data_IF_602928854367
#
_entry.id   IF_602928854367
#
_cell.length_a   1.000
_cell.length_b   1.000
_cell.length_c   1.000
_cell.angle_alpha   90.00
_cell.angle_beta   90.00
_cell.angle_gamma   90.00
#
_symmetry.space_group_name_H-M   'P 1'
#
loop_
_entity.id
_entity.type
_entity.pdbx_description
1 polymer ?
#
# COMPACT_ATOMS: atom_id res chain seq x y z
N UNK A 1 -8.15 -13.60 5.79
CA UNK A 1 -7.62 -12.63 5.24
C UNK A 1 -7.84 -10.74 5.98
N UNK A 2 -6.59 -9.98 6.21
CA UNK A 2 -6.64 -8.83 6.71
C UNK A 2 -7.24 -8.06 5.71
N UNK A 3 -7.61 -6.83 6.52
CA UNK A 3 -8.68 -5.92 5.34
C UNK A 3 -6.99 -5.34 4.68
N UNK A 4 -7.09 -4.91 3.13
CA UNK A 4 -6.40 -4.00 2.38
C UNK A 4 -5.80 -2.86 3.14
N UNK A 5 -4.50 -2.82 3.15
CA UNK A 5 -4.51 -0.73 3.16
C UNK A 5 -4.08 -0.67 2.38
N UNK A 6 -5.07 0.45 2.23
CA UNK A 6 -5.28 1.69 1.29
C UNK A 6 -4.13 2.56 1.39
N UNK A 7 -2.93 2.66 0.26
CA UNK A 7 -1.88 3.97 0.75
C UNK A 7 -2.42 5.32 -0.39
N UNK A 8 -1.98 6.43 0.09
CA UNK A 8 -2.46 7.51 -0.66
C UNK A 8 -1.01 8.30 -0.67
N UNK A 9 -0.49 8.67 -1.58
CA UNK A 9 0.79 9.51 -1.51
C UNK A 9 0.03 10.92 -1.76
N UNK A 10 1.13 12.17 -1.31
CA UNK A 10 0.53 13.05 -0.70
C UNK A 10 2.00 14.45 -1.21
N UNK A 11 1.48 15.03 -1.77
CA UNK A 11 2.78 16.51 -1.44
C UNK A 11 3.02 17.15 -0.32
N UNK A 12 1.57 17.25 0.21
CA UNK A 12 1.83 17.76 1.98
C UNK A 12 1.40 16.79 2.71
N UNK A 13 1.67 15.56 3.49
CA UNK A 13 1.50 14.59 4.15
C UNK A 13 0.42 15.13 5.50
N UNK A 14 1.09 16.30 6.14
CA UNK A 14 0.26 16.86 6.68
C UNK A 14 -1.11 17.37 6.56
N UNK A 15 -1.02 18.06 5.40
CA UNK A 15 -1.81 18.60 4.86
C UNK A 15 -3.12 17.47 4.78
N UNK A 16 -2.64 16.20 3.96
CA UNK A 16 -4.23 15.10 4.05
C UNK A 16 -3.90 14.42 4.85
N UNK A 17 -3.03 14.18 6.08
CA UNK A 17 -3.63 13.70 7.10
C UNK A 17 -5.02 14.82 8.07
N UNK A 18 -4.58 15.93 7.83
CA UNK A 18 -5.73 16.68 8.10
C UNK A 18 -7.31 16.50 7.29
N UNK A 19 -6.75 16.08 6.07
CA UNK A 19 -8.14 16.22 5.41
C UNK A 19 -8.95 14.26 5.63
N UNK A 20 -8.14 13.64 5.95
CA UNK A 20 -8.73 12.46 6.25
C UNK A 20 -9.29 12.05 7.43
N UNK A 21 -8.65 12.80 8.57
CA UNK A 21 -9.28 13.30 9.78
C UNK A 21 -10.56 13.70 9.92
N UNK A 22 -10.45 15.05 8.88
CA UNK A 22 -11.78 15.64 9.47
C UNK A 22 -13.25 15.17 8.14
N UNK A 23 -12.57 14.33 7.16
CA UNK A 23 -13.57 13.40 6.32
C UNK A 23 -14.30 12.10 6.55
N UNK A 24 -12.89 11.28 7.12
CA UNK A 24 -13.56 10.26 7.93
C UNK A 24 -13.63 9.91 9.48
N UNK A 25 -12.93 11.17 10.06
CA UNK A 25 -12.41 11.08 11.82
C UNK A 25 -11.24 9.86 12.28
N UNK A 26 -10.73 9.70 10.85
CA UNK A 26 -9.71 8.59 11.25
C UNK A 26 -8.42 9.43 12.29
N UNK A 27 -8.22 8.46 12.53
CA UNK A 27 -7.20 9.29 13.88
C UNK A 27 -5.78 8.18 13.46
N UNK A 28 -5.12 9.03 12.57
CA UNK A 28 -3.81 8.39 11.98
C UNK A 28 -2.29 8.72 12.95
N UNK A 29 -1.39 8.31 12.79
CA UNK A 29 -0.27 8.04 13.72
C UNK A 29 1.16 8.14 12.66
N UNK A 30 2.01 8.33 13.10
CA UNK A 30 3.26 8.04 12.50
C UNK A 30 3.97 6.87 12.43
N UNK A 31 4.07 6.20 11.33
CA UNK A 31 4.88 5.22 11.03
C UNK A 31 5.57 4.93 12.04
N UNK A 32 6.49 3.72 12.52
CA UNK A 32 7.43 3.50 13.18
C UNK A 32 8.60 3.40 11.68
N UNK A 33 9.94 3.74 12.37
CA UNK A 33 10.86 3.68 11.83
C UNK A 33 11.31 2.81 10.52
N UNK A 34 11.13 1.79 10.79
CA UNK A 34 11.39 0.45 9.99
C UNK A 34 9.93 0.11 9.39
N UNK A 35 9.30 0.90 9.14
CA UNK A 35 7.78 0.93 8.09
C UNK A 35 8.11 2.03 7.35
N UNK A 36 9.03 3.07 7.07
CA UNK A 36 9.47 3.93 6.20
C UNK A 36 8.57 5.40 6.71
N UNK A 37 8.72 6.14 6.23
CA UNK A 37 8.06 7.81 6.51
C UNK A 37 6.42 7.40 6.39
N UNK A 38 5.81 8.23 6.68
CA UNK A 38 4.66 8.89 6.76
C UNK A 38 3.39 8.14 7.88
N UNK A 39 2.21 8.24 8.22
CA UNK A 39 1.08 8.23 8.61
C UNK A 39 0.27 6.90 8.45
N UNK A 40 -0.41 6.74 9.70
CA UNK A 40 -0.96 5.25 9.06
C UNK A 40 -1.78 5.10 10.27
N UNK A 41 -3.60 4.34 9.48
CA UNK A 41 -4.45 3.66 10.59
C UNK A 41 -4.62 2.37 10.65
N UNK A 42 -4.17 1.69 11.62
CA UNK A 42 -4.79 0.54 11.14
C UNK A 42 -5.50 0.06 12.63
N UNK A 43 -6.63 -0.22 12.29
CA UNK A 43 -7.68 -1.01 13.36
C UNK A 43 -8.69 -1.86 12.34
N UNK A 44 -9.43 -2.40 13.38
CA UNK A 44 -10.13 -3.50 12.60
C UNK A 44 -11.39 -3.39 11.17
N UNK A 45 -11.56 -2.59 10.91
CA UNK A 45 -12.33 -1.36 9.75
C UNK A 45 -11.98 -0.68 8.72
N UNK A 46 -10.94 -0.12 9.20
CA UNK A 46 -10.28 1.15 8.47
C UNK A 46 -8.51 0.52 8.53
N UNK A 47 -8.23 0.38 7.58
CA UNK A 47 -6.69 0.48 7.06
C UNK A 47 -5.92 1.76 6.27
N UNK A 48 -5.34 2.66 6.56
CA UNK A 48 -5.15 3.93 5.76
C UNK A 48 -3.73 4.39 5.90
N UNK A 49 -2.90 4.70 4.93
CA UNK A 49 -1.81 5.08 4.85
C UNK A 49 -1.61 6.36 4.03
N UNK A 50 -0.52 7.12 4.51
CA UNK A 50 -0.37 8.38 3.78
C UNK A 50 1.17 8.15 3.89
N UNK A 51 1.85 8.68 2.68
CA UNK A 51 3.23 8.54 2.16
C UNK A 51 3.47 9.83 0.94
N UNK A 52 4.86 10.40 1.46
CA UNK A 52 5.23 11.63 0.63
C UNK A 52 4.94 11.36 -0.90
N UNK A 53 4.92 12.14 -1.66
CA UNK A 53 4.77 11.27 -2.86
C UNK A 53 6.37 11.72 -3.86
N UNK A 54 6.54 10.64 -4.03
CA UNK A 54 7.86 10.07 -4.86
C UNK A 54 7.93 9.75 -5.97
N UNK A 55 8.66 9.70 -7.07
CA UNK A 55 9.16 9.10 -7.80
C UNK A 55 8.90 7.58 -8.38
N UNK A 56 9.13 6.87 -7.18
CA UNK A 56 9.08 5.19 -7.30
C UNK A 56 8.01 4.68 -7.94
N UNK A 57 7.64 3.53 -7.88
CA UNK A 57 6.82 3.32 -8.73
C UNK A 57 5.49 2.67 -8.01
N UNK A 58 5.67 3.24 -6.55
CA UNK A 58 4.24 2.89 -5.77
C UNK A 58 4.05 4.21 -5.09
N UNK A 59 4.73 5.45 -5.45
CA UNK A 59 5.23 6.49 -4.67
C UNK A 59 3.67 7.64 -5.39
N UNK A 60 3.26 7.29 -6.88
CA UNK A 60 2.57 8.58 -7.61
C UNK A 60 1.03 7.77 -7.36
N UNK A 61 0.66 6.71 -7.23
CA UNK A 61 -0.63 6.72 -7.06
C UNK A 61 -1.53 6.00 -6.05
N UNK A 62 -2.56 6.16 -5.56
CA UNK A 62 -3.35 5.08 -4.41
C UNK A 62 -3.35 4.02 -5.09
N UNK A 63 -2.69 3.05 -3.79
CA UNK A 63 -2.55 1.57 -4.28
C UNK A 63 -3.43 0.93 -3.23
N UNK A 64 -4.06 -0.22 -3.34
CA UNK A 64 -4.46 -1.14 -2.60
C UNK A 64 -3.23 -1.93 -2.14
N UNK A 65 -3.00 -2.12 -0.64
CA UNK A 65 -1.75 -3.70 -0.59
C UNK A 65 -2.96 -4.69 0.33
N UNK A 66 -2.58 -6.03 -0.19
CA UNK A 66 -2.75 -7.01 -0.16
C UNK A 66 -1.79 -7.84 0.81
N UNK A 67 -2.50 -8.41 1.95
CA UNK A 67 -0.88 -9.10 2.64
C UNK A 67 -1.14 -10.63 1.67
N UNK A 68 0.26 -10.88 1.44
CA UNK A 68 0.38 -12.70 1.32
C UNK A 68 1.12 -13.40 1.85
N UNK A 69 0.62 -14.44 2.14
CA UNK A 69 1.99 -15.84 2.80
C UNK A 69 3.21 -15.68 2.37
N UNK A 70 3.18 -16.18 0.64
CA UNK A 70 4.42 -16.28 -0.05
C UNK A 70 4.46 -15.35 -1.25
N UNK A 71 5.03 -14.19 -1.09
CA UNK A 71 4.75 -13.56 -1.97
C UNK A 71 5.37 -13.71 -3.77
N UNK A 72 6.81 -14.68 -3.32
CA UNK A 72 7.47 -15.04 -4.40
C UNK A 72 6.55 -15.70 -5.62
N UNK A 73 5.98 -16.89 -4.23
CA UNK A 73 4.28 -17.85 -5.14
C UNK A 73 3.69 -16.87 -6.02
N UNK A 74 3.01 -15.96 -5.06
CA UNK A 74 2.20 -15.13 -5.58
C UNK A 74 2.05 -14.51 -6.90
N UNK A 75 3.67 -13.77 -7.08
CA UNK A 75 4.16 -12.84 -7.86
C UNK A 75 3.46 -13.78 -9.24
N UNK A 76 4.30 -15.31 -8.69
CA UNK A 76 4.18 -16.24 -10.12
C UNK A 76 2.73 -16.27 -10.53
N UNK A 77 1.58 -16.33 -9.71
CA UNK A 77 0.46 -16.20 -10.24
C UNK A 77 -0.50 -14.93 -11.11
N UNK A 78 0.10 -13.92 -10.45
CA UNK A 78 -0.15 -12.81 -11.39
C UNK A 78 0.24 -12.84 -12.72
N UNK A 79 1.54 -13.12 -13.30
CA UNK A 79 1.80 -13.86 -14.16
C UNK A 79 0.95 -14.58 -14.96
N UNK A 80 0.89 -15.58 -14.37
CA UNK A 80 0.32 -16.70 -14.92
C UNK A 80 -1.04 -16.11 -14.95
N UNK A 81 -2.14 -15.40 -14.87
CA UNK A 81 -3.29 -15.16 -14.81
C UNK A 81 -3.78 -13.70 -15.24
N UNK A 82 -2.56 -13.50 -16.02
CA UNK A 82 -2.44 -12.16 -17.07
C UNK A 82 -2.09 -10.71 -16.60
N UNK A 83 -1.87 -10.77 -15.12
CA UNK A 83 -1.04 -9.17 -14.72
C UNK A 83 0.39 -9.20 -15.12
N UNK A 84 1.27 -8.50 -14.14
CA UNK A 84 2.31 -7.95 -14.29
C UNK A 84 2.83 -7.62 -13.48
N UNK A 85 3.84 -7.48 -12.63
CA UNK A 85 5.18 -7.02 -11.83
C UNK A 85 5.72 -6.01 -12.26
N UNK A 86 5.74 -4.94 -11.79
CA UNK A 86 6.22 -3.45 -12.22
C UNK A 86 7.48 -3.30 -11.69
N UNK A 87 7.45 -3.52 -9.96
CA UNK A 87 8.43 -3.74 -9.32
C UNK A 87 8.37 -4.65 -7.92
N UNK A 88 9.33 -4.97 -7.69
CA UNK A 88 9.05 -5.88 -6.67
C UNK A 88 10.71 -6.12 -5.75
N UNK A 89 10.20 -6.25 -4.60
CA UNK A 89 11.56 -6.35 -3.40
C UNK A 89 11.04 -7.18 -3.14
N UNK A 90 12.36 -7.80 -1.56
CA UNK A 90 12.30 -8.73 -1.09
C UNK A 90 10.54 -8.68 -0.03
N UNK A 91 9.86 -8.01 0.25
CA UNK A 91 8.48 -7.51 1.09
C UNK A 91 7.62 -7.21 0.63
N UNK A 92 7.50 -5.98 -0.28
CA UNK A 92 6.50 -6.26 -1.49
C UNK A 92 6.60 -5.86 -3.10
N UNK A 93 5.60 -5.77 -3.44
CA UNK A 93 5.64 -5.55 -5.19
C UNK A 93 4.43 -4.83 -5.39
N UNK A 94 4.77 -4.36 -6.53
CA UNK A 94 4.05 -2.85 -6.97
C UNK A 94 3.32 -3.86 -8.42
N UNK A 95 2.32 -4.23 -8.79
CA UNK A 95 1.34 -4.76 -10.18
C UNK A 95 0.61 -4.19 -10.52
N UNK A 96 0.02 -4.84 -12.46
CA UNK A 96 -1.18 -4.57 -12.22
C UNK A 96 -1.69 -5.97 -12.24
N UNK A 97 -3.11 -5.58 -12.27
CA UNK A 97 -4.54 -6.36 -12.92
C UNK A 97 -3.98 -7.55 -14.05
N UNK A 98 -4.78 -7.99 -14.54
CA UNK A 98 -5.36 -8.83 -15.88
C UNK A 98 -6.01 -7.50 -17.06
N UNK A 99 -6.48 -6.51 -16.59
CA UNK A 99 -6.87 -5.20 -16.55
C UNK A 99 -6.21 -4.04 -16.81
N UNK A 100 -5.02 -4.39 -16.56
CA UNK A 100 -3.76 -3.15 -16.19
C UNK A 100 -4.31 -2.40 -14.83
N UNK A 101 -4.90 -2.01 -14.10
CA UNK A 101 -4.94 -1.66 -12.83
C UNK A 101 -3.54 -1.79 -11.69
N UNK A 102 -3.50 -1.02 -11.38
CA UNK A 102 -2.36 -1.21 -10.47
C UNK A 102 -2.63 -1.39 -9.04
N UNK A 103 -1.83 -2.07 -8.34
CA UNK A 103 -2.11 -2.78 -6.84
C UNK A 103 -0.50 -3.22 -6.35
N UNK A 104 -1.13 -3.50 -4.92
CA UNK A 104 0.57 -3.75 -4.54
C UNK A 104 0.13 -4.94 -3.24
N UNK A 105 1.50 -5.93 -3.54
CA UNK A 105 1.34 -7.26 -2.33
C UNK A 105 2.27 -7.04 -1.65
N UNK A 106 1.84 -7.31 -0.25
CA UNK A 106 3.13 -7.43 0.96
C UNK A 106 3.25 -8.70 1.33
N UNK A 107 4.13 -9.14 1.72
CA UNK A 107 4.99 -10.42 2.31
C UNK A 107 3.81 -10.22 4.02
N UNK A 108 3.57 -11.28 4.37
CA UNK A 108 2.91 -11.68 5.68
C UNK A 108 4.50 -11.24 6.59
N UNK A 109 4.25 -10.30 7.93
CA UNK A 109 5.08 -10.40 8.96
C UNK A 109 5.68 -11.95 9.33
N UNK A 110 6.41 -12.20 9.55
CA UNK A 110 7.22 -13.97 10.11
C UNK A 110 8.42 -14.55 10.16
#
# INVERSE_FOLDING_TARGET
MPAPLVEFPADDPERALRFWHGVLGAELEPRPPEAGSGWEVDDNDLRLGIHERGPGPGDTASLAYFTVADLAATLDRVRELGGSVIHSCERWAVCRDSEGSPFALAAAPG
#
